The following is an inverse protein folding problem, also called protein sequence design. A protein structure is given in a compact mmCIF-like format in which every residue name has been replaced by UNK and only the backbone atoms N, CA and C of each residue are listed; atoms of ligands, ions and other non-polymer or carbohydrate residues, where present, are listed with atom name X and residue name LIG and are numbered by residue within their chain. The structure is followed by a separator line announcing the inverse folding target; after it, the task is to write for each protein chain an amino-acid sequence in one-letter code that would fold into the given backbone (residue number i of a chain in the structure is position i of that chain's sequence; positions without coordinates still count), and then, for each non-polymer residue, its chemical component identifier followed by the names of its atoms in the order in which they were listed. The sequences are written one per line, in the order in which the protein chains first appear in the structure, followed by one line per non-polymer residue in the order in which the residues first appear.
data_IF_767433086949
#
_entry.id   IF_767433086949
#
_cell.length_a   1.000
_cell.length_b   1.000
_cell.length_c   1.000
_cell.angle_alpha   90.00
_cell.angle_beta   90.00
_cell.angle_gamma   90.00
#
_symmetry.space_group_name_H-M   'P 1'
#
loop_
_entity.id
_entity.type
_entity.pdbx_description
1 polymer ?
#
# COMPACT_ATOMS: atom_id res chain seq x y z
N UNK A 1 -3.70 -10.55 -27.51
CA UNK A 1 -3.73 -9.01 -26.14
C UNK A 1 -5.37 -8.75 -26.64
N UNK A 2 -6.20 -8.85 -25.99
CA UNK A 2 -7.62 -7.86 -26.48
C UNK A 2 -7.50 -6.57 -26.39
N UNK A 3 -8.35 -5.81 -27.13
CA UNK A 3 -8.62 -4.53 -26.71
C UNK A 3 -8.67 -4.06 -25.97
N UNK A 4 -9.03 -4.38 -24.55
CA UNK A 4 -9.55 -3.97 -23.63
C UNK A 4 -8.31 -3.74 -22.90
N UNK A 5 -7.98 -2.21 -22.24
CA UNK A 5 -7.16 -2.05 -21.09
C UNK A 5 -6.07 -1.28 -21.84
N UNK A 6 -5.92 -1.33 -22.96
CA UNK A 6 -4.60 -0.36 -23.89
C UNK A 6 -4.31 1.13 -23.24
N UNK A 7 -6.36 1.47 -23.58
CA UNK A 7 -6.13 3.36 -23.03
C UNK A 7 -5.82 3.22 -21.35
N UNK A 8 -6.09 2.63 -20.74
CA UNK A 8 -5.92 2.39 -19.23
C UNK A 8 -4.22 2.29 -19.08
N UNK A 9 -3.69 1.51 -19.85
CA UNK A 9 -2.17 1.04 -19.50
C UNK A 9 -1.20 2.16 -20.01
N UNK A 10 -1.69 2.77 -21.04
CA UNK A 10 -1.40 4.33 -21.75
C UNK A 10 -1.59 5.73 -20.53
N UNK A 11 -2.73 5.42 -19.90
CA UNK A 11 -2.87 6.67 -18.46
C UNK A 11 -2.28 5.87 -17.62
N UNK A 12 -2.34 4.91 -16.85
CA UNK A 12 -1.25 4.61 -15.78
C UNK A 12 0.12 4.79 -15.92
N UNK A 13 0.62 4.50 -17.29
CA UNK A 13 2.34 5.09 -17.83
C UNK A 13 2.45 6.71 -17.72
N UNK A 14 1.53 7.20 -18.02
CA UNK A 14 1.94 9.09 -18.55
C UNK A 14 1.94 9.34 -16.36
N UNK A 15 0.65 9.27 -15.97
CA UNK A 15 0.34 9.09 -14.60
C UNK A 15 2.05 8.84 -13.82
N UNK A 16 2.11 7.75 -13.89
CA UNK A 16 3.92 7.03 -13.20
C UNK A 16 4.81 8.03 -14.01
N UNK A 17 4.98 8.29 -15.15
CA UNK A 17 5.72 9.20 -15.37
C UNK A 17 5.87 10.71 -14.54
N UNK A 18 4.34 11.36 -14.45
CA UNK A 18 4.36 12.65 -13.86
C UNK A 18 4.72 12.40 -12.68
N UNK A 19 4.44 11.30 -11.78
CA UNK A 19 4.99 11.45 -10.37
C UNK A 19 6.50 11.15 -9.95
N UNK A 20 7.18 10.36 -10.76
CA UNK A 20 8.29 10.61 -10.63
C UNK A 20 9.09 11.25 -11.20
N UNK A 21 8.98 11.93 -12.40
CA UNK A 21 9.90 12.99 -12.93
C UNK A 21 9.28 14.28 -12.42
N UNK A 22 8.10 14.71 -12.31
CA UNK A 22 8.11 15.70 -11.64
C UNK A 22 7.74 16.32 -10.12
N UNK A 23 7.11 15.17 -9.96
CA UNK A 23 6.82 15.07 -8.12
C UNK A 23 7.71 14.71 -7.00
N UNK A 24 9.07 13.74 -7.87
CA UNK A 24 10.13 13.16 -7.18
C UNK A 24 9.44 11.91 -6.25
N UNK A 25 8.74 11.33 -6.98
CA UNK A 25 7.92 9.84 -6.02
C UNK A 25 8.88 8.91 -6.47
N UNK A 26 9.44 8.39 -5.28
CA UNK A 26 9.62 7.09 -5.64
C UNK A 26 9.15 5.68 -6.62
N UNK A 27 9.55 5.50 -7.36
CA UNK A 27 8.69 4.15 -8.30
C UNK A 27 9.07 2.85 -7.59
N UNK A 28 8.38 2.16 -7.10
CA UNK A 28 8.51 0.49 -6.62
C UNK A 28 8.07 -0.07 -7.16
N UNK A 29 7.90 -0.21 -8.29
CA UNK A 29 8.06 -1.39 -9.54
C UNK A 29 6.53 -1.52 -9.96
N UNK A 30 6.71 -2.72 -10.08
CA UNK A 30 5.21 -3.04 -10.85
C UNK A 30 4.93 -4.34 -9.98
N UNK A 31 4.11 -4.77 -9.13
CA UNK A 31 3.35 -5.35 -8.00
C UNK A 31 2.45 -6.48 -8.19
N UNK A 32 2.18 -6.15 -9.94
CA UNK A 32 1.01 -7.03 -10.20
C UNK A 32 1.03 -8.37 -9.77
N UNK A 33 2.09 -9.08 -9.91
CA UNK A 33 2.38 -10.55 -9.90
C UNK A 33 3.35 -10.99 -8.63
N UNK A 34 4.03 -10.31 -7.63
CA UNK A 34 4.61 -10.21 -6.68
C UNK A 34 4.17 -10.98 -5.34
N UNK A 35 4.68 -12.41 -4.92
CA UNK A 35 4.31 -13.16 -3.87
C UNK A 35 4.17 -12.18 -2.66
N UNK A 36 2.97 -12.65 -2.11
CA UNK A 36 3.13 -11.69 -0.74
C UNK A 36 2.23 -10.02 -1.07
N UNK A 37 1.62 -9.96 -2.13
CA UNK A 37 0.98 -8.91 -2.22
C UNK A 37 -0.05 -8.12 -1.41
N UNK A 38 0.55 -6.99 -1.08
CA UNK A 38 -0.75 -6.99 0.22
C UNK A 38 -0.90 -5.04 -0.08
N UNK A 39 -2.38 -4.87 0.78
CA UNK A 39 -2.44 -3.52 0.45
C UNK A 39 -1.40 -2.71 1.70
N UNK A 40 -0.74 -3.32 2.31
CA UNK A 40 0.35 -2.85 3.57
C UNK A 40 1.11 -3.07 3.38
N UNK A 41 2.86 -2.75 2.76
CA UNK A 41 4.00 -2.92 2.67
C UNK A 41 4.19 -2.63 4.28
N UNK A 42 4.55 -3.24 4.97
CA UNK A 42 5.09 -3.13 6.60
C UNK A 42 6.20 -2.38 6.61
N UNK A 43 7.11 -3.18 5.48
CA UNK A 43 8.35 -2.69 5.37
C UNK A 43 8.66 -1.36 5.24
N UNK A 44 8.07 -1.19 3.94
CA UNK A 44 8.15 0.44 3.27
C UNK A 44 7.68 1.42 4.65
N UNK A 45 6.65 1.09 5.48
CA UNK A 45 5.93 2.11 6.30
C UNK A 45 6.99 1.84 7.26
N UNK A 46 7.41 1.27 8.03
CA UNK A 46 8.30 0.97 9.40
C UNK A 46 9.00 2.24 8.94
N UNK A 47 10.43 2.27 7.56
CA UNK A 47 11.22 2.48 7.22
C UNK A 47 11.20 3.95 6.78
N UNK A 48 9.76 4.32 6.95
CA UNK A 48 9.50 5.75 6.57
C UNK A 48 8.75 6.35 8.30
N UNK A 49 8.54 5.72 8.92
CA UNK A 49 8.26 6.10 9.85
C UNK A 49 9.33 6.38 10.79
N UNK A 50 10.39 5.21 10.97
CA UNK A 50 11.79 5.21 11.37
C UNK A 50 12.14 7.04 11.32
N UNK A 51 12.55 7.14 9.76
CA UNK A 51 13.09 8.31 9.01
C UNK A 51 12.54 9.33 9.74
N UNK A 52 11.20 9.21 9.68
CA UNK A 52 10.37 10.90 10.64
C UNK A 52 10.75 10.97 12.37
N UNK A 53 11.30 9.57 12.71
CA UNK A 53 11.72 9.87 14.61
C UNK A 53 10.64 9.73 15.05
N UNK A 54 9.68 8.83 14.54
CA UNK A 54 8.57 8.33 15.33
C UNK A 54 9.37 6.83 16.06
N UNK A 55 9.30 6.66 17.44
CA UNK A 55 9.34 6.08 18.48
C UNK A 55 9.04 4.27 17.63
N UNK A 56 9.82 3.12 18.02
CA UNK A 56 9.69 2.01 17.29
C UNK A 56 8.27 1.39 18.05
N UNK A 57 8.01 1.58 19.04
CA UNK A 57 6.93 1.11 20.59
C UNK A 57 5.65 1.32 19.42
N UNK A 58 5.68 2.81 19.22
CA UNK A 58 4.65 3.72 18.29
C UNK A 58 4.46 3.09 16.82
N UNK A 59 5.58 2.58 16.13
CA UNK A 59 5.45 2.06 15.15
C UNK A 59 4.81 0.24 14.90
N UNK A 60 5.39 -0.36 15.98
CA UNK A 60 4.60 -1.74 16.31
C UNK A 60 3.69 -1.64 16.56
N UNK A 61 2.71 -0.96 17.76
CA UNK A 61 1.29 -0.67 17.24
C UNK A 61 0.71 -0.40 16.99
N UNK A 62 1.43 0.32 15.54
CA UNK A 62 0.42 1.18 14.70
C UNK A 62 0.36 -0.33 13.65
N UNK A 63 1.49 -1.15 12.95
CA UNK A 63 1.16 -1.90 12.22
C UNK A 63 0.30 -3.00 12.70
N UNK A 64 0.34 -3.02 14.19
CA UNK A 64 -0.85 -3.91 14.63
C UNK A 64 -2.37 -3.90 14.37
N UNK A 65 -2.55 -2.44 14.47
CA UNK A 65 -3.93 -1.66 14.35
C UNK A 65 -4.12 -1.64 12.57
N UNK A 66 -3.17 -1.73 12.01
CA UNK A 66 -3.34 -1.63 10.64
C UNK A 66 -3.81 -3.39 10.05
N UNK A 67 -2.78 -4.30 10.75
CA UNK A 67 -3.19 -5.45 10.09
C UNK A 67 -4.09 -5.84 10.58
N UNK A 68 -4.46 -5.95 11.80
CA UNK A 68 -6.13 -6.00 12.74
C UNK A 68 -7.69 -5.30 11.47
N UNK A 69 -7.25 -3.94 11.06
CA UNK A 69 -7.90 -3.20 10.13
C UNK A 69 -7.89 -3.81 8.86
N UNK A 70 -7.14 -4.44 8.19
CA UNK A 70 -6.99 -5.05 6.98
C UNK A 70 -7.38 -6.27 6.53
N UNK A 71 -7.19 -6.96 8.03
CA UNK A 71 -8.02 -8.54 8.19
C UNK A 71 -9.42 -8.65 8.15
N UNK A 72 -10.15 -7.20 8.84
CA UNK A 72 -11.17 -6.97 8.86
C UNK A 72 -12.27 -6.64 7.51
N UNK A 73 -11.48 -6.90 6.53
CA UNK A 73 -12.15 -6.39 5.09
C UNK A 73 -14.32 -7.03 4.87
N UNK A 74 -14.77 -5.99 4.53
CA UNK A 74 -16.48 -5.87 4.21
C UNK A 74 -16.37 -7.42 4.69
N UNK A 75 -16.97 -7.55 6.02
CA UNK A 75 -18.29 -8.81 6.03
C UNK A 75 -18.81 -9.23 7.84
N UNK A 76 -17.54 -8.91 8.65
CA UNK A 76 -17.81 -9.30 10.08
C UNK A 76 -18.13 -7.96 10.60
N UNK A 77 -19.65 -7.89 10.65
CA UNK A 77 -20.51 -7.12 11.79
C UNK A 77 -19.37 -7.69 13.48
N UNK A 78 -19.30 -6.77 13.91
CA UNK A 78 -18.96 -6.94 15.36
C UNK A 78 -19.68 -8.19 16.18
N UNK A 79 -19.64 -9.08 16.44
CA UNK A 79 -20.34 -10.11 17.06
C UNK A 79 -19.52 -9.66 18.96
N UNK A 80 -19.99 -8.51 19.12
CA UNK A 80 -19.82 -7.89 20.75
C UNK A 80 -20.75 -8.73 21.52
N UNK A 81 -20.38 -9.94 21.69
CA UNK A 81 -20.97 -10.82 23.17
C UNK A 81 -20.73 -9.72 24.64
N UNK A 82 -22.00 -8.71 24.58
CA UNK A 82 -22.62 -8.34 26.28
C UNK A 82 -23.97 -8.74 26.37
#
# INVERSE_FOLDING_TARGET
MSRVGQKERVTQTRLRKFFVEQLDYDYLGDWEYREGNRNIETGLLTDWLAKRGVAEALIKRTLRKLDVAAALGEGKKALRCE
#
